data_IF_823179313723
#
_entry.id   IF_823179313723
#
_cell.length_a   1.000
_cell.length_b   1.000
_cell.length_c   1.000
_cell.angle_alpha   90.00
_cell.angle_beta   90.00
_cell.angle_gamma   90.00
#
_symmetry.space_group_name_H-M   'P 1'
#
loop_
_entity.id
_entity.type
_entity.pdbx_description
1 polymer ?
#
# COMPACT_ATOMS: atom_id res chain seq x y z
N UNK A 1 -7.04 10.30 -10.21
CA UNK A 1 -7.62 9.29 -9.35
C UNK A 1 -8.88 8.66 -9.58
N UNK A 2 -8.78 7.08 -9.98
CA UNK A 2 -10.15 6.26 -10.64
C UNK A 2 -11.08 6.04 -9.36
N UNK A 3 -12.28 6.26 -9.82
CA UNK A 3 -13.31 6.20 -9.24
C UNK A 3 -13.47 4.62 -8.55
N UNK A 4 -13.12 3.74 -9.43
CA UNK A 4 -13.13 1.68 -9.30
C UNK A 4 -11.92 1.64 -7.84
N UNK A 5 -10.78 2.60 -7.94
CA UNK A 5 -9.74 2.21 -6.86
C UNK A 5 -10.38 3.07 -5.38
N UNK A 6 -11.21 3.97 -5.66
CA UNK A 6 -12.23 4.33 -4.55
C UNK A 6 -12.85 3.70 -3.64
N UNK A 7 -13.61 3.11 -4.98
CA UNK A 7 -14.63 1.78 -4.55
C UNK A 7 -13.96 1.02 -3.83
N UNK A 8 -13.34 0.15 -4.67
CA UNK A 8 -12.43 -1.21 -3.79
C UNK A 8 -12.12 -1.26 -2.27
N UNK A 9 -11.44 0.29 -2.26
CA UNK A 9 -10.96 0.74 -0.91
C UNK A 9 -11.80 0.96 0.25
N UNK A 10 -13.16 0.75 -0.15
CA UNK A 10 -14.30 0.81 0.77
C UNK A 10 -14.55 -0.59 0.97
N UNK A 11 -14.40 -1.65 0.52
CA UNK A 11 -14.64 -2.94 1.11
C UNK A 11 -13.49 -3.27 2.36
N UNK A 12 -13.90 -3.81 3.02
CA UNK A 12 -12.84 -4.08 4.29
C UNK A 12 -11.38 -5.11 4.52
N UNK A 13 -11.85 -5.77 4.01
CA UNK A 13 -11.00 -6.82 3.25
C UNK A 13 -9.86 -6.39 2.42
N UNK A 14 -10.26 -5.76 1.83
CA UNK A 14 -9.18 -5.04 0.68
C UNK A 14 -8.46 -3.74 1.54
N UNK A 15 -8.92 -3.13 2.46
CA UNK A 15 -8.35 -1.88 3.40
C UNK A 15 -7.59 -2.94 4.29
N UNK A 16 -7.85 -4.00 4.78
CA UNK A 16 -7.11 -4.83 5.42
C UNK A 16 -6.02 -5.39 4.61
N UNK A 17 -6.40 -5.69 3.44
CA UNK A 17 -5.14 -6.57 3.14
C UNK A 17 -4.06 -5.23 2.27
N UNK A 18 -5.05 -4.26 2.09
CA UNK A 18 -3.45 -3.09 1.58
C UNK A 18 -2.76 -2.52 2.78
N UNK A 19 -3.36 -2.48 4.29
CA UNK A 19 -2.48 -2.76 5.08
C UNK A 19 -1.27 -3.42 5.55
N UNK A 20 -1.71 -4.70 5.05
CA UNK A 20 -0.82 -6.05 5.49
C UNK A 20 0.39 -5.82 4.65
N UNK A 21 0.00 -5.70 3.03
CA UNK A 21 1.21 -5.03 2.37
C UNK A 21 1.61 -3.81 2.53
N UNK A 22 1.32 -2.80 2.90
CA UNK A 22 2.24 -1.73 3.42
C UNK A 22 3.32 -2.80 4.63
N UNK A 23 2.76 -3.23 5.58
CA UNK A 23 3.33 -3.66 6.89
C UNK A 23 4.93 -4.93 6.01
N UNK A 24 4.12 -5.50 4.79
CA UNK A 24 5.60 -6.30 4.14
C UNK A 24 6.48 -5.60 3.51
N UNK A 25 5.93 -4.21 2.74
CA UNK A 25 6.98 -3.40 2.26
C UNK A 25 7.73 -2.50 3.05
N UNK A 26 7.03 -2.21 4.55
CA UNK A 26 8.35 -1.19 5.34
C UNK A 26 9.44 -2.45 6.20
N UNK A 27 8.71 -3.47 6.10
CA UNK A 27 10.10 -4.42 6.91
C UNK A 27 10.62 -4.86 5.79
N UNK A 28 10.55 -4.91 4.56
CA UNK A 28 11.54 -5.53 2.95
C UNK A 28 12.51 -3.93 3.38
N UNK A 29 11.61 -2.50 2.89
CA UNK A 29 12.32 -1.46 2.82
C UNK A 29 13.69 -1.59 4.16
N UNK A 30 13.37 -1.61 5.77
CA UNK A 30 13.68 -1.39 6.54
C UNK A 30 15.03 -2.46 6.48
N UNK A 31 15.00 -3.86 6.14
CA UNK A 31 16.04 -4.85 5.65
C UNK A 31 16.23 -4.40 4.66
N UNK A 32 16.61 -3.95 3.86
CA UNK A 32 17.26 -3.59 2.24
C UNK A 32 17.61 -2.55 2.06
N UNK A 33 17.37 -1.19 2.52
CA UNK A 33 17.60 -0.20 2.38
C UNK A 33 17.61 0.66 3.28
N UNK A 34 18.64 0.39 4.26
CA UNK A 34 19.20 1.37 5.38
C UNK A 34 19.68 2.70 5.25
N UNK A 35 20.18 2.59 4.12
CA UNK A 35 20.99 3.75 3.74
C UNK A 35 20.22 5.25 2.55
N UNK A 36 19.24 4.41 2.96
CA UNK A 36 18.17 5.13 1.99
C UNK A 36 17.27 6.27 2.46
N UNK A 37 17.12 7.80 1.55
CA UNK A 37 16.09 8.88 1.75
C UNK A 37 14.97 7.91 2.17
N UNK A 38 13.91 7.97 3.16
CA UNK A 38 12.86 7.67 3.88
C UNK A 38 11.83 8.84 3.92
N UNK A 39 10.86 8.88 3.69
CA UNK A 39 9.56 9.58 3.98
C UNK A 39 8.56 8.99 3.84
N UNK A 40 7.68 9.89 4.89
CA UNK A 40 5.77 9.20 4.85
C UNK A 40 5.53 8.90 3.38
N UNK A 41 4.57 7.51 2.97
CA UNK A 41 4.15 7.17 1.63
C UNK A 41 3.21 8.15 1.72
N UNK A 42 2.95 8.47 0.07
CA UNK A 42 2.07 9.75 -0.32
C UNK A 42 1.24 8.88 -1.48
N UNK A 43 1.06 7.41 -1.33
CA UNK A 43 0.24 6.70 -1.87
C UNK A 43 -1.55 7.39 -2.24
N UNK A 44 -2.35 6.34 -3.41
CA UNK A 44 -3.75 6.42 -3.05
C UNK A 44 -3.76 6.11 -1.86
N UNK A 45 -3.77 4.69 -1.48
CA UNK A 45 -4.05 4.57 -0.01
C UNK A 45 -4.11 5.28 1.06
N UNK A 46 -2.47 5.65 0.95
CA UNK A 46 -2.50 6.88 2.04
C UNK A 46 -3.15 8.09 1.90
N UNK A 47 -3.28 8.58 1.04
CA UNK A 47 -4.30 9.82 0.76
C UNK A 47 -5.80 9.63 1.37
N UNK A 48 -6.52 8.28 0.99
CA UNK A 48 -7.39 7.99 1.41
C UNK A 48 -7.24 7.56 2.98
N UNK A 49 -6.36 7.48 3.69
CA UNK A 49 -6.34 7.39 5.22
C UNK A 49 -6.61 5.87 5.39
N UNK A 50 -6.14 4.67 4.47
CA UNK A 50 -6.16 3.48 4.55
C UNK A 50 -4.97 3.22 5.88
N UNK A 51 -3.80 3.92 6.36
CA UNK A 51 -3.19 3.66 6.81
C UNK A 51 -3.47 4.40 8.40
N UNK A 52 -4.19 4.88 8.25
CA UNK A 52 -4.16 5.75 9.37
C UNK A 52 -3.24 6.50 10.09
N UNK A 53 -2.84 6.23 11.43
CA UNK A 53 -1.40 6.83 12.51
C UNK A 53 -0.51 5.78 11.86
N UNK A 54 -0.36 5.16 11.00
CA UNK A 54 0.51 3.92 10.74
C UNK A 54 1.06 3.78 9.30
N UNK A 55 0.51 5.26 8.56
CA UNK A 55 1.24 5.32 7.16
C UNK A 55 3.17 5.19 6.93
N UNK A 56 3.48 4.40 6.13
CA UNK A 56 4.31 3.66 6.31
C UNK A 56 5.66 4.49 5.94
N UNK A 57 6.63 4.70 6.47
CA UNK A 57 7.87 5.62 5.72
C UNK A 57 8.95 4.62 4.69
N UNK A 58 8.64 5.01 3.82
CA UNK A 58 9.52 4.20 2.90
C UNK A 58 10.58 5.30 1.81
N UNK A 59 11.38 4.80 1.18
CA UNK A 59 12.67 4.87 0.68
C UNK A 59 11.04 4.99 -1.32
N UNK A 60 11.73 6.03 -2.15
CA UNK A 60 10.87 6.01 -3.12
C UNK A 60 10.22 4.82 -3.99
N UNK A 61 12.08 4.15 -4.16
CA UNK A 61 11.62 2.33 -4.66
C UNK A 61 10.63 1.25 -3.88
N UNK A 62 10.20 1.23 -2.52
CA UNK A 62 9.54 0.85 -1.82
C UNK A 62 8.08 1.61 -2.00
N UNK A 63 8.18 3.14 -1.98
CA UNK A 63 6.44 3.21 -1.80
C UNK A 63 6.10 3.24 -3.55
N UNK A 64 6.98 3.44 -4.91
CA UNK A 64 6.58 2.75 -6.03
C UNK A 64 6.25 1.29 -6.18
N UNK A 65 6.53 0.63 -5.16
CA UNK A 65 5.64 -0.93 -5.42
C UNK A 65 4.65 -1.22 -4.35
N UNK A 66 4.48 0.25 -3.11
CA UNK A 66 3.65 -0.06 -2.62
C UNK A 66 2.20 0.49 -3.51
N UNK A 67 2.49 1.22 -4.23
CA UNK A 67 1.22 2.39 -4.87
C UNK A 67 1.41 1.17 -6.24
N UNK A 68 1.94 0.22 -6.89
CA UNK A 68 1.85 -0.43 -7.95
C UNK A 68 0.50 -1.74 -6.85
N UNK A 69 1.21 -2.59 -5.81
CA UNK A 69 0.38 -3.56 -5.36
C UNK A 69 -0.74 -2.76 -5.19
N UNK A 70 -1.13 -1.47 -4.35
CA UNK A 70 -2.61 -1.42 -4.02
C UNK A 70 -3.21 -1.42 -5.37
N UNK A 71 -2.91 -1.16 -6.63
CA UNK A 71 -3.75 -0.83 -7.55
C UNK A 71 -4.11 -2.75 -7.93
N UNK A 72 -3.27 -3.23 -7.80
CA UNK A 72 -3.67 -5.05 -8.10
C UNK A 72 -4.58 -5.29 -7.33
N UNK A 73 -4.19 -5.24 -6.18
CA UNK A 73 -5.38 -5.33 -4.76
C UNK A 73 -6.85 -4.89 -5.18
N UNK A 74 -6.72 -4.16 -5.36
CA UNK A 74 -8.05 -2.67 -5.57
C UNK A 74 -8.61 -3.27 -6.83
N UNK A 75 -7.93 -4.00 -8.23
CA UNK A 75 -8.58 -4.27 -9.57
C UNK A 75 -8.61 -5.35 -9.60
N UNK A 76 -8.19 -6.41 -9.01
CA UNK A 76 -8.25 -8.15 -9.05
C UNK A 76 -8.43 -8.78 -7.89
N UNK A 77 -9.42 -8.86 -7.57
CA UNK A 77 -9.52 -9.82 -5.98
C UNK A 77 -8.90 -11.62 -6.02
N UNK A 78 -8.97 -11.72 -6.90
CA UNK A 78 -8.52 -13.16 -7.55
C UNK A 78 -9.32 -13.89 -6.09
N UNK A 79 -10.90 -14.40 -6.76
CA UNK A 79 -11.36 -15.09 -5.77
C UNK A 79 -12.27 -16.29 -6.51
N UNK A 80 -11.65 -17.49 -6.04
CA UNK A 80 -11.09 -17.77 -5.12
C UNK A 80 -9.69 -17.74 -4.88
N UNK A 81 -9.18 -16.74 -3.80
CA UNK A 81 -7.13 -16.63 -3.84
C UNK A 81 -6.81 -18.01 -3.99
N UNK A 82 -5.43 -17.66 -5.22
CA UNK A 82 -4.66 -19.05 -5.75
C UNK A 82 -4.58 -20.01 -4.19
#
# INVERSE_FOLDING_TARGET
MSDRFAAAVENPVIRHDLRVLADFVAIWCDGHHGDRVRIKATTAAAAMGVYGRKTPVLCEECEQHLAYGEKRRAYCPQDPKP
#
